data_IF_724785097994
#
_entry.id   IF_724785097994
#
_cell.length_a   1.000
_cell.length_b   1.000
_cell.length_c   1.000
_cell.angle_alpha   90.00
_cell.angle_beta   90.00
_cell.angle_gamma   90.00
#
_symmetry.space_group_name_H-M   'P 1'
#
loop_
_entity.id
_entity.type
_entity.pdbx_description
1 polymer ?
#
# COMPACT_ATOMS: atom_id res chain seq x y z
N UNK A 1 6.48 -62.78 -20.59
CA UNK A 1 5.51 -62.70 -19.20
C UNK A 1 6.40 -62.32 -18.29
N UNK A 2 7.47 -62.86 -18.31
CA UNK A 2 7.91 -62.39 -16.48
C UNK A 2 8.45 -60.94 -16.77
N UNK A 3 8.89 -60.17 -17.99
CA UNK A 3 9.60 -58.98 -18.00
C UNK A 3 8.21 -57.82 -18.00
N UNK A 4 7.17 -58.16 -18.35
CA UNK A 4 6.02 -57.27 -17.94
C UNK A 4 5.74 -57.30 -17.26
N UNK A 5 5.54 -58.02 -16.08
CA UNK A 5 5.16 -57.80 -14.89
C UNK A 5 6.84 -56.79 -14.23
N UNK A 6 7.82 -57.05 -14.22
CA UNK A 6 8.56 -56.25 -13.96
C UNK A 6 8.34 -54.56 -14.24
N UNK A 7 7.84 -54.64 -15.31
CA UNK A 7 7.78 -53.11 -15.88
C UNK A 7 6.39 -52.70 -15.30
N UNK A 8 5.29 -53.17 -14.98
CA UNK A 8 4.38 -52.90 -13.84
C UNK A 8 5.27 -52.65 -12.89
N UNK A 9 5.29 -52.97 -11.93
CA UNK A 9 6.20 -52.55 -10.88
C UNK A 9 6.79 -51.49 -10.73
N UNK A 10 7.89 -51.01 -12.01
CA UNK A 10 8.89 -49.92 -11.97
C UNK A 10 7.60 -48.82 -12.12
N UNK A 11 6.60 -49.06 -13.06
CA UNK A 11 5.50 -47.72 -13.35
C UNK A 11 5.42 -47.25 -11.96
N UNK A 12 4.62 -48.66 -11.08
CA UNK A 12 3.76 -48.16 -9.87
C UNK A 12 4.93 -47.82 -9.28
N UNK A 13 6.21 -47.83 -8.95
CA UNK A 13 6.80 -47.43 -7.43
C UNK A 13 7.12 -45.83 -8.43
N UNK A 14 7.19 -45.54 -9.31
CA UNK A 14 7.56 -44.05 -9.97
C UNK A 14 6.18 -43.12 -10.35
N UNK A 15 4.82 -44.06 -10.50
CA UNK A 15 3.68 -42.77 -9.68
C UNK A 15 3.74 -42.54 -8.16
N UNK A 16 3.89 -43.65 -7.84
CA UNK A 16 3.83 -43.67 -6.31
C UNK A 16 5.22 -42.69 -5.29
N UNK A 17 6.29 -42.87 -6.37
CA UNK A 17 7.37 -41.57 -5.49
C UNK A 17 7.00 -40.37 -6.37
N UNK A 18 6.18 -39.91 -7.68
CA UNK A 18 5.61 -38.85 -7.88
C UNK A 18 4.39 -38.49 -6.90
N UNK A 19 3.70 -39.23 -6.50
CA UNK A 19 2.85 -38.84 -6.06
C UNK A 19 2.71 -38.48 -4.29
N UNK A 20 3.94 -39.20 -4.19
CA UNK A 20 4.93 -38.48 -2.66
C UNK A 20 5.35 -37.00 -2.90
N UNK A 21 5.79 -36.09 -4.21
CA UNK A 21 6.12 -35.14 -4.20
C UNK A 21 4.64 -33.95 -5.03
N UNK A 22 4.05 -34.47 -4.62
CA UNK A 22 2.43 -33.75 -4.58
C UNK A 22 1.98 -33.51 -2.97
N UNK A 23 2.37 -34.46 -2.34
CA UNK A 23 2.49 -34.31 -0.93
C UNK A 23 3.12 -33.18 -0.49
N UNK A 24 2.23 -31.84 -0.33
CA UNK A 24 2.35 -30.62 0.76
C UNK A 24 2.98 -30.72 1.53
N UNK A 25 4.30 -30.83 1.58
CA UNK A 25 5.74 -30.76 2.68
C UNK A 25 5.29 -29.23 3.74
N UNK A 26 4.41 -28.87 4.67
CA UNK A 26 3.88 -28.02 5.26
C UNK A 26 2.71 -27.27 5.28
N UNK A 27 2.07 -27.33 6.35
CA UNK A 27 0.77 -26.46 6.32
C UNK A 27 1.32 -24.76 7.08
N UNK A 28 1.55 -24.23 5.91
CA UNK A 28 2.17 -22.86 6.26
C UNK A 28 0.77 -22.03 6.81
N UNK A 29 0.92 -22.16 8.85
CA UNK A 29 -0.25 -20.95 8.81
C UNK A 29 0.43 -19.97 9.09
N UNK A 30 -0.65 -19.04 7.91
CA UNK A 30 -0.36 -17.93 7.58
C UNK A 30 -0.57 -17.24 9.08
N UNK A 31 0.71 -16.69 9.24
CA UNK A 31 0.66 -15.81 10.01
C UNK A 31 -0.12 -14.32 9.66
N UNK A 32 -1.26 -14.08 10.22
CA UNK A 32 -1.71 -12.46 10.30
C UNK A 32 -0.43 -11.49 9.70
N UNK A 33 -0.65 -11.23 8.35
CA UNK A 33 0.62 -10.46 7.76
C UNK A 33 0.63 -9.15 8.25
N UNK A 34 0.76 -8.89 9.70
CA UNK A 34 1.21 -7.71 9.96
C UNK A 34 2.41 -7.04 9.68
N UNK A 35 2.50 -5.73 8.94
CA UNK A 35 2.77 -5.42 8.58
C UNK A 35 4.00 -4.66 9.05
N UNK A 36 5.50 -4.82 8.58
CA UNK A 36 6.73 -3.70 8.92
C UNK A 36 5.69 -2.50 10.14
N UNK A 37 5.34 -1.93 8.88
CA UNK A 37 5.40 -0.31 9.03
C UNK A 37 3.57 -0.06 9.01
N UNK A 38 2.98 -0.03 9.79
CA UNK A 38 1.16 0.11 9.78
C UNK A 38 0.69 1.40 10.26
N UNK A 39 0.38 2.15 8.96
CA UNK A 39 -0.02 3.72 9.96
C UNK A 39 -1.68 3.46 9.80
N UNK A 40 -2.22 3.27 11.09
CA UNK A 40 -3.58 3.62 11.77
C UNK A 40 -4.04 5.13 11.68
N UNK A 41 -4.67 5.98 11.04
CA UNK A 41 -5.27 7.02 11.43
C UNK A 41 -6.59 7.22 11.89
N UNK A 42 -7.52 7.70 13.04
CA UNK A 42 -8.83 8.40 13.01
C UNK A 42 -9.22 9.22 13.24
N UNK A 43 -10.39 10.11 12.40
CA UNK A 43 -10.73 9.79 11.17
C UNK A 43 -9.66 8.80 10.14
N UNK A 44 -10.35 8.18 9.14
CA UNK A 44 -9.48 7.64 7.90
C UNK A 44 -9.69 8.41 6.77
N UNK A 45 -11.19 9.30 6.47
CA UNK A 45 -11.33 9.35 5.26
C UNK A 45 -11.56 11.13 4.74
N UNK A 46 -12.23 11.61 6.20
CA UNK A 46 -12.45 13.19 6.12
C UNK A 46 -12.26 13.11 7.76
N UNK A 47 -10.98 14.25 7.43
CA UNK A 47 -10.65 14.96 8.77
C UNK A 47 -11.70 16.35 9.56
N UNK A 48 -12.05 17.13 8.16
CA UNK A 48 -12.88 18.01 8.10
C UNK A 48 -14.04 18.33 7.37
N UNK A 49 -15.25 18.11 7.70
CA UNK A 49 -16.40 18.70 6.73
C UNK A 49 -17.01 19.84 7.53
N UNK A 50 -16.66 21.03 6.72
CA UNK A 50 -16.83 22.51 7.12
C UNK A 50 -17.98 23.12 6.21
N UNK A 51 -19.34 23.72 6.48
CA UNK A 51 -19.84 23.87 5.92
C UNK A 51 -20.65 25.26 6.19
N UNK A 52 -20.54 26.18 5.35
CA UNK A 52 -20.99 27.57 5.17
C UNK A 52 -20.05 28.58 6.45
N UNK A 53 -18.68 28.32 6.22
CA UNK A 53 -17.87 28.98 7.51
C UNK A 53 -17.45 30.33 6.90
N UNK A 54 -17.63 31.03 8.33
CA UNK A 54 -17.68 32.69 7.73
C UNK A 54 -16.09 33.38 8.01
N UNK A 55 -16.13 34.78 7.51
CA UNK A 55 -14.51 34.91 8.10
C UNK A 55 -15.53 35.33 9.95
N UNK A 56 -14.13 35.00 10.49
CA UNK A 56 -14.47 35.08 12.09
C UNK A 56 -14.79 33.10 12.41
N UNK A 57 -14.95 32.37 12.15
CA UNK A 57 -15.47 31.12 12.15
C UNK A 57 -14.25 30.36 12.24
N UNK A 58 -13.83 29.73 13.67
CA UNK A 58 -13.02 28.53 13.28
C UNK A 58 -13.34 26.83 13.34
N UNK A 59 -12.81 26.05 12.58
CA UNK A 59 -12.88 24.47 12.85
C UNK A 59 -11.80 23.79 13.60
N UNK A 60 -12.24 22.65 14.47
CA UNK A 60 -11.44 22.04 15.10
C UNK A 60 -11.35 20.80 14.88
N UNK A 61 -10.22 19.97 14.90
CA UNK A 61 -10.48 18.56 14.28
C UNK A 61 -9.35 17.97 15.56
N UNK A 62 -9.24 16.71 15.88
CA UNK A 62 -8.28 15.78 15.91
C UNK A 62 -8.34 14.35 14.98
N UNK A 63 -7.01 14.37 14.97
CA UNK A 63 -6.79 13.02 14.23
C UNK A 63 -5.45 12.47 15.55
N UNK A 64 -6.23 10.70 15.32
CA UNK A 64 -5.28 10.10 15.86
C UNK A 64 -4.35 9.16 14.97
N UNK A 65 -3.25 9.45 15.34
CA UNK A 65 -2.25 7.99 14.15
C UNK A 65 -1.64 7.41 15.37
N UNK A 66 -1.38 6.21 14.65
CA UNK A 66 -1.40 4.90 15.61
C UNK A 66 -0.32 4.12 15.05
N UNK A 67 0.41 3.29 15.55
CA UNK A 67 1.31 2.40 14.61
C UNK A 67 0.99 0.99 15.10
N UNK A 68 0.17 0.51 14.00
CA UNK A 68 -0.13 -0.79 14.37
C UNK A 68 1.35 -1.60 13.63
N UNK A 69 1.68 -1.45 13.45
CA UNK A 69 3.33 -2.31 12.77
C UNK A 69 3.77 -2.84 13.71
N UNK A 70 4.95 -3.68 13.76
CA UNK A 70 5.71 -3.69 14.65
C UNK A 70 7.66 -3.36 14.77
N UNK A 71 7.43 -2.00 14.32
CA UNK A 71 8.88 -1.34 14.02
C UNK A 71 8.34 -0.15 14.44
N UNK A 72 9.26 1.01 14.85
CA UNK A 72 8.90 1.86 15.05
C UNK A 72 9.75 2.77 14.34
N UNK A 73 8.25 4.18 13.20
CA UNK A 73 9.06 4.88 12.59
C UNK A 73 8.87 6.73 12.73
N UNK A 74 9.17 7.03 11.72
CA UNK A 74 8.58 8.35 12.27
C UNK A 74 7.66 8.57 10.93
N UNK A 75 7.21 9.84 11.14
CA UNK A 75 5.72 9.94 10.12
C UNK A 75 6.05 11.31 9.79
N UNK A 76 5.06 11.83 8.64
CA UNK A 76 5.45 12.95 7.88
C UNK A 76 4.29 13.33 7.62
N UNK A 77 3.60 15.06 7.70
CA UNK A 77 2.46 15.12 7.52
C UNK A 77 2.48 16.14 6.50
N UNK A 78 1.82 15.89 5.07
CA UNK A 78 2.15 17.23 4.33
C UNK A 78 0.62 17.68 3.95
N UNK A 79 0.20 18.77 2.99
CA UNK A 79 -1.30 19.10 2.78
C UNK A 79 -1.02 19.59 0.97
N UNK A 80 -2.06 19.13 0.37
CA UNK A 80 -1.86 19.84 -0.98
C UNK A 80 -3.49 20.19 -1.74
N UNK A 81 -3.57 21.37 -2.08
CA UNK A 81 -5.21 21.75 -2.76
C UNK A 81 -5.25 20.74 -3.21
N UNK A 82 -6.47 19.57 -3.12
CA UNK A 82 -7.25 19.04 -4.24
C UNK A 82 -8.21 19.46 -5.44
N UNK A 83 -8.80 20.58 -4.64
CA UNK A 83 -9.72 21.33 -5.93
C UNK A 83 -10.20 22.57 -5.31
N UNK A 84 -11.03 23.06 -6.19
CA UNK A 84 -11.27 23.93 -5.34
C UNK A 84 -10.69 25.85 -5.74
N UNK A 85 -11.11 26.62 -4.63
CA UNK A 85 -10.31 28.07 -4.79
C UNK A 85 -8.66 28.74 -4.06
N UNK A 86 -7.81 28.33 -4.76
CA UNK A 86 -6.55 28.61 -4.65
C UNK A 86 -6.89 30.08 -3.38
N UNK A 87 -7.42 30.94 -3.93
CA UNK A 87 -7.59 32.29 -3.00
C UNK A 87 -7.91 32.04 -1.36
N UNK A 88 -8.97 30.99 -1.42
CA UNK A 88 -9.56 30.75 -0.01
C UNK A 88 -8.36 30.09 1.01
N UNK A 89 -7.92 29.39 0.02
CA UNK A 89 -6.92 27.80 0.36
C UNK A 89 -5.56 29.08 0.78
N UNK A 90 -5.10 30.08 0.27
CA UNK A 90 -3.58 30.41 0.64
C UNK A 90 -4.30 31.44 1.59
N UNK A 91 -5.47 31.69 2.25
CA UNK A 91 -5.31 33.31 3.03
C UNK A 91 -6.38 32.08 4.52
N UNK A 92 -6.74 31.13 4.18
CA UNK A 92 -7.01 29.86 5.54
C UNK A 92 -6.08 29.92 6.40
N UNK A 93 -6.23 30.32 7.73
CA UNK A 93 -4.81 30.31 8.82
C UNK A 93 -5.08 28.16 9.19
N UNK A 94 -4.15 27.47 9.22
CA UNK A 94 -3.95 26.15 9.48
C UNK A 94 -2.78 26.31 11.07
N UNK A 95 -3.84 25.53 12.25
CA UNK A 95 -3.00 25.49 13.71
C UNK A 95 -2.56 23.88 13.56
N UNK A 96 -1.63 23.46 13.67
CA UNK A 96 -1.36 21.93 14.15
C UNK A 96 -0.61 21.92 15.85
N UNK A 97 -1.53 21.24 16.57
CA UNK A 97 -1.20 21.20 17.58
C UNK A 97 -1.00 19.93 18.05
N UNK A 98 0.00 19.46 19.18
CA UNK A 98 0.01 18.12 19.61
C UNK A 98 -0.60 17.91 21.40
N UNK A 99 -0.68 16.62 21.54
CA UNK A 99 -1.73 16.74 22.96
C UNK A 99 -1.31 17.43 24.02
N UNK A 100 -0.02 17.72 23.95
CA UNK A 100 0.34 18.41 25.26
C UNK A 100 0.64 20.22 24.77
N UNK A 101 -0.44 20.51 23.90
CA UNK A 101 -1.09 21.83 23.62
C UNK A 101 0.62 22.33 22.96
N UNK A 102 1.53 22.06 22.66
CA UNK A 102 2.51 22.55 22.15
C UNK A 102 2.36 22.40 20.60
N UNK A 103 2.39 23.69 19.80
CA UNK A 103 2.22 24.24 18.64
C UNK A 103 3.45 23.67 17.92
N UNK A 104 2.80 23.00 16.52
CA UNK A 104 3.73 22.17 15.66
C UNK A 104 4.06 22.88 14.14
N UNK A 105 2.65 23.29 13.94
CA UNK A 105 2.62 24.55 13.04
C UNK A 105 1.73 25.81 13.09
N UNK A 106 1.87 26.90 12.70
CA UNK A 106 0.98 27.98 12.72
C UNK A 106 1.19 29.33 11.79
N UNK A 107 0.48 29.20 10.41
CA UNK A 107 0.57 29.88 9.29
C UNK A 107 -0.34 29.49 8.52
N UNK A 108 -0.88 29.84 7.18
CA UNK A 108 -1.71 29.21 6.04
C UNK A 108 -1.81 28.00 5.88
N UNK A 109 -2.80 27.92 5.34
CA UNK A 109 -2.89 26.41 4.33
C UNK A 109 -2.03 26.45 3.22
N UNK A 110 -1.85 27.81 2.72
CA UNK A 110 -1.32 27.75 1.04
C UNK A 110 0.19 27.67 1.38
N UNK A 111 1.13 27.64 2.80
CA UNK A 111 2.19 27.96 3.15
C UNK A 111 2.47 26.38 3.62
N UNK A 112 1.50 25.67 4.07
CA UNK A 112 1.87 24.72 4.75
C UNK A 112 2.29 24.03 3.64
N UNK A 113 3.61 23.01 3.92
CA UNK A 113 4.08 22.25 2.54
C UNK A 113 4.63 20.32 3.47
N UNK A 114 5.08 20.24 5.06
CA UNK A 114 5.20 19.17 5.73
C UNK A 114 5.64 19.85 7.03
N UNK A 115 4.92 18.78 7.43
CA UNK A 115 5.62 19.14 9.50
C UNK A 115 6.88 18.35 9.28
N UNK A 116 7.77 18.45 10.37
CA UNK A 116 9.36 17.92 10.55
C UNK A 116 8.69 16.32 10.90
N UNK A 117 9.30 15.56 10.48
CA UNK A 117 9.02 14.21 10.99
C UNK A 117 9.31 13.38 12.41
N UNK A 118 8.10 12.68 12.73
CA UNK A 118 7.56 12.86 14.33
C UNK A 118 7.64 11.40 14.80
N UNK A 119 8.52 10.72 15.73
CA UNK A 119 8.67 9.42 15.77
C UNK A 119 7.38 8.81 17.03
N UNK A 120 6.99 7.88 16.27
CA UNK A 120 6.26 7.23 16.73
C UNK A 120 6.29 5.61 17.26
N UNK A 121 6.38 5.11 18.17
CA UNK A 121 6.91 3.62 18.73
C UNK A 121 6.29 2.58 18.46
N UNK A 122 6.00 1.42 18.06
CA UNK A 122 5.49 0.38 18.00
C UNK A 122 4.38 0.11 19.12
N UNK A 123 2.98 0.44 18.69
CA UNK A 123 1.36 0.32 19.30
C UNK A 123 1.25 1.50 20.09
N UNK A 124 2.29 2.13 20.01
CA UNK A 124 2.16 3.73 20.66
C UNK A 124 1.13 4.58 19.62
N UNK A 125 0.05 5.58 20.33
CA UNK A 125 -0.81 6.50 19.68
C UNK A 125 -0.15 7.87 19.79
N UNK A 126 -0.25 9.06 18.62
CA UNK A 126 -0.33 10.41 18.99
C UNK A 126 -1.72 11.12 18.46
N UNK A 127 -2.23 11.76 19.13
CA UNK A 127 -3.48 12.55 18.96
C UNK A 127 -2.25 14.18 18.29
N UNK A 128 -3.26 14.57 17.27
CA UNK A 128 -2.64 15.88 16.94
C UNK A 128 -4.15 16.86 16.65
N UNK A 129 -4.34 17.63 17.37
CA UNK A 129 -5.23 18.63 16.98
C UNK A 129 -5.07 19.93 15.80
N UNK A 130 -5.78 19.68 14.87
CA UNK A 130 -5.81 20.69 13.67
C UNK A 130 -7.20 21.58 13.82
N UNK A 131 -6.92 22.59 13.59
CA UNK A 131 -7.61 24.29 13.74
C UNK A 131 -7.43 25.10 12.60
N UNK A 132 -8.42 24.98 11.64
CA UNK A 132 -9.00 25.95 10.50
C UNK A 132 -9.52 26.84 11.05
N UNK A 133 -9.03 27.84 11.10
CA UNK A 133 -9.52 29.48 11.22
C UNK A 133 -9.41 30.22 10.21
N UNK A 134 -10.97 31.04 10.15
CA UNK A 134 -11.24 31.90 8.45
C UNK A 134 -10.51 32.94 9.52
N UNK A 135 -9.88 33.97 8.69
CA UNK A 135 -9.57 35.33 9.66
C UNK A 135 -10.65 36.28 8.97
N UNK A 136 -11.05 37.12 9.97
CA UNK A 136 -12.05 37.84 10.12
C UNK A 136 -11.95 39.21 9.45
N UNK A 137 -10.55 39.56 9.27
CA UNK A 137 -10.22 40.72 8.09
C UNK A 137 -9.91 40.33 6.38
N UNK A 138 -10.76 38.90 6.06
CA UNK A 138 -11.60 38.43 5.10
C UNK A 138 -12.62 38.89 4.55
N UNK A 139 -13.07 39.09 3.78
CA UNK A 139 -14.41 40.55 3.16
C UNK A 139 -15.07 39.23 2.94
N UNK A 140 -16.40 40.06 2.17
CA UNK A 140 -17.40 38.73 1.62
C UNK A 140 -17.05 38.53 -0.46
N UNK A 141 -15.63 38.88 -0.75
CA UNK A 141 -15.16 38.02 -1.40
C UNK A 141 -14.97 36.72 -1.59
N UNK A 142 -15.08 36.28 -0.52
CA UNK A 142 -14.43 35.11 -0.31
C UNK A 142 -15.71 34.31 0.07
N UNK A 143 -17.21 34.85 0.08
CA UNK A 143 -18.25 34.37 0.55
C UNK A 143 -19.19 33.18 -0.65
N UNK A 144 -19.28 31.85 -0.13
CA UNK A 144 -19.67 31.09 -1.13
C UNK A 144 -18.46 30.47 -2.31
N UNK A 145 -16.86 30.45 -2.28
CA UNK A 145 -15.99 29.79 -2.09
C UNK A 145 -15.77 28.36 -1.49
N UNK A 146 -15.47 27.50 -2.31
CA UNK A 146 -15.03 26.05 -1.46
C UNK A 146 -13.42 25.60 -2.02
N UNK A 147 -12.88 25.13 -0.90
CA UNK A 147 -11.43 24.54 -1.11
C UNK A 147 -11.60 22.80 -0.41
N UNK A 148 -11.35 22.29 -1.19
CA UNK A 148 -11.06 20.71 -0.86
C UNK A 148 -9.21 20.45 -0.99
N UNK A 149 -9.07 20.23 0.57
CA UNK A 149 -7.79 19.59 0.89
C UNK A 149 -7.43 18.59 1.57
N UNK A 150 -6.29 18.12 0.87
CA UNK A 150 -6.08 16.75 0.95
C UNK A 150 -4.78 16.47 1.56
N UNK A 151 -4.85 16.22 3.51
CA UNK A 151 -3.82 15.62 4.18
C UNK A 151 -2.90 14.43 4.42
N UNK A 152 -1.75 14.10 3.35
CA UNK A 152 -1.40 13.18 3.31
C UNK A 152 -0.42 12.51 4.90
N UNK A 153 -0.25 11.01 5.16
CA UNK A 153 0.40 11.22 6.04
C UNK A 153 1.31 9.59 5.73
N UNK A 154 2.71 10.06 5.94
CA UNK A 154 3.16 8.53 5.55
C UNK A 154 4.53 7.95 6.23
N UNK A 155 5.10 7.37 6.58
CA UNK A 155 6.35 6.84 7.01
C UNK A 155 7.52 7.61 6.04
N UNK A 156 8.08 7.99 7.14
CA UNK A 156 9.63 8.33 6.58
C UNK A 156 10.80 7.26 6.52
N UNK A 157 11.23 6.80 5.52
CA UNK A 157 11.47 6.00 4.50
C UNK A 157 11.44 4.71 3.58
N UNK A 158 10.08 4.53 3.96
CA UNK A 158 8.82 3.86 3.09
C UNK A 158 9.21 4.22 1.44
N UNK A 159 9.24 5.63 1.41
CA UNK A 159 9.57 5.77 -0.25
C UNK A 159 10.55 7.05 0.08
N UNK A 160 11.93 6.44 0.44
CA UNK A 160 13.27 7.20 0.61
C UNK A 160 13.60 8.81 0.55
N UNK A 161 12.61 9.23 1.42
CA UNK A 161 12.45 10.51 1.71
C UNK A 161 11.58 11.84 0.90
N UNK A 162 11.45 10.87 -0.36
CA UNK A 162 10.45 11.83 -1.48
C UNK A 162 8.78 11.66 -1.06
N UNK A 163 8.16 12.67 -1.04
CA UNK A 163 7.14 12.58 -0.69
C UNK A 163 6.38 12.37 -2.52
N UNK A 164 5.59 11.59 -2.62
CA UNK A 164 5.28 10.76 -4.36
C UNK A 164 5.04 12.14 -4.83
N UNK A 165 5.69 12.81 -5.54
CA UNK A 165 5.88 13.64 -6.53
C UNK A 165 4.78 13.28 -7.38
N UNK A 166 3.91 14.14 -8.28
CA UNK A 166 2.52 13.56 -8.93
C UNK A 166 2.84 12.57 -10.03
N UNK A 167 3.98 12.00 -10.41
CA UNK A 167 3.75 11.02 -11.54
C UNK A 167 4.07 9.55 -11.41
N UNK A 168 3.71 9.12 -10.44
CA UNK A 168 3.21 7.47 -9.74
C UNK A 168 4.60 7.02 -8.87
N UNK A 169 4.60 6.18 -7.97
CA UNK A 169 5.37 5.44 -7.57
C UNK A 169 5.48 3.87 -8.69
N UNK A 170 6.74 3.70 -9.17
CA UNK A 170 7.36 2.92 -9.88
C UNK A 170 7.20 2.00 -9.15
N UNK A 171 6.07 0.81 -9.03
CA UNK A 171 5.80 -0.76 -8.23
C UNK A 171 7.27 -1.82 -8.29
N UNK A 172 7.77 -2.11 -8.00
CA UNK A 172 8.44 -3.09 -8.37
C UNK A 172 8.00 -4.33 -9.33
N UNK A 173 8.57 -4.68 -10.45
CA UNK A 173 7.82 -4.98 -11.52
C UNK A 173 7.67 -6.67 -11.25
N UNK A 174 6.99 -6.98 -10.34
CA UNK A 174 6.43 -8.91 -9.66
C UNK A 174 6.35 -9.96 -11.10
N UNK A 175 5.74 -9.05 -11.98
CA UNK A 175 4.50 -9.85 -12.82
C UNK A 175 5.84 -9.96 -14.05
N UNK A 176 7.15 -9.83 -13.81
CA UNK A 176 7.81 -10.17 -14.86
C UNK A 176 8.92 -11.79 -14.18
N UNK A 177 8.85 -11.59 -12.99
CA UNK A 177 9.89 -13.09 -12.44
C UNK A 177 8.44 -13.64 -12.34
N UNK A 178 7.63 -13.46 -12.63
CA UNK A 178 6.36 -14.42 -12.46
C UNK A 178 6.25 -15.21 -13.92
N UNK A 179 6.45 -14.12 -14.83
CA UNK A 179 6.37 -14.80 -16.32
C UNK A 179 6.78 -16.21 -16.61
N UNK A 180 8.52 -15.56 -16.11
CA UNK A 180 9.68 -16.75 -16.52
C UNK A 180 9.41 -18.14 -16.09
N UNK A 181 8.64 -18.06 -14.96
CA UNK A 181 8.53 -19.75 -14.47
C UNK A 181 7.03 -20.24 -15.05
N UNK A 182 6.28 -19.54 -15.64
CA UNK A 182 5.16 -20.21 -16.69
C UNK A 182 5.65 -20.07 -17.92
N UNK A 183 6.71 -19.67 -18.54
CA UNK A 183 7.18 -19.54 -19.61
C UNK A 183 8.32 -20.85 -19.59
N UNK A 184 8.79 -21.40 -18.23
CA UNK A 184 9.50 -22.46 -18.31
C UNK A 184 8.87 -23.74 -18.09
N UNK A 185 7.75 -23.79 -17.32
CA UNK A 185 6.61 -24.63 -17.04
C UNK A 185 5.96 -24.94 -18.44
N UNK A 186 5.80 -24.25 -19.50
CA UNK A 186 5.24 -23.84 -20.69
C UNK A 186 6.06 -24.64 -21.48
N UNK A 187 7.28 -24.87 -21.40
CA UNK A 187 8.43 -25.00 -22.44
C UNK A 187 8.81 -26.64 -22.48
N UNK A 188 8.72 -26.94 -20.87
CA UNK A 188 8.47 -28.36 -20.53
C UNK A 188 7.44 -29.17 -20.37
N UNK A 189 6.14 -28.80 -20.97
CA UNK A 189 5.16 -29.13 -21.48
C UNK A 189 5.11 -29.75 -22.85
N UNK A 190 5.90 -28.61 -23.37
CA UNK A 190 5.71 -29.29 -24.96
C UNK A 190 6.73 -30.11 -25.29
N UNK A 191 7.92 -29.89 -24.54
CA UNK A 191 9.04 -31.14 -24.49
C UNK A 191 8.70 -32.36 -24.83
N UNK A 192 7.81 -32.68 -23.43
CA UNK A 192 6.91 -33.47 -23.03
C UNK A 192 5.79 -34.21 -24.09
N UNK A 193 5.00 -33.62 -24.66
CA UNK A 193 4.50 -33.21 -25.59
C UNK A 193 5.50 -34.59 -26.86
N UNK A 194 6.48 -33.79 -27.27
CA UNK A 194 7.47 -34.26 -28.74
C UNK A 194 7.69 -35.50 -28.13
N UNK A 195 8.16 -35.59 -27.20
CA UNK A 195 9.12 -36.92 -26.99
C UNK A 195 7.84 -38.08 -27.19
N UNK A 196 6.47 -37.58 -26.75
CA UNK A 196 5.26 -38.52 -26.57
C UNK A 196 5.26 -38.84 -28.09
N UNK A 197 5.24 -37.75 -28.70
CA UNK A 197 4.81 -38.51 -29.72
C UNK A 197 5.73 -38.75 -30.48
N UNK A 198 6.51 -39.05 -30.52
CA UNK A 198 8.18 -39.60 -31.41
C UNK A 198 7.94 -40.84 -30.49
N UNK A 199 7.76 -41.08 -29.48
CA UNK A 199 7.68 -42.65 -28.70
C UNK A 199 6.47 -43.32 -29.68
N UNK A 200 5.36 -42.53 -29.59
CA UNK A 200 4.01 -43.45 -30.21
C UNK A 200 4.58 -43.68 -32.13
N UNK A 201 4.99 -42.50 -32.89
CA UNK A 201 5.17 -42.97 -34.37
C UNK A 201 6.08 -43.90 -34.38
N UNK A 202 7.07 -44.15 -33.18
CA UNK A 202 8.65 -44.98 -33.39
C UNK A 202 7.80 -46.69 -33.38
N UNK A 203 6.49 -46.76 -32.05
CA UNK A 203 5.99 -47.94 -32.01
C UNK A 203 5.11 -48.36 -33.19
N UNK A 204 4.31 -47.37 -33.91
CA UNK A 204 3.32 -47.63 -35.11
C UNK A 204 4.41 -48.06 -36.19
N UNK A 205 5.76 -47.53 -36.43
CA UNK A 205 6.79 -48.40 -37.30
C UNK A 205 7.27 -49.34 -36.83
N UNK A 206 7.20 -49.87 -35.75
CA UNK A 206 7.92 -51.45 -35.19
C UNK A 206 6.85 -52.23 -35.61
N UNK A 207 5.56 -52.01 -35.48
CA UNK A 207 4.61 -53.21 -35.74
C UNK A 207 3.85 -53.15 -37.44
N UNK A 208 4.84 -52.45 -37.73
CA UNK A 208 4.62 -53.35 -39.70
C UNK A 208 5.38 -53.99 -40.21
#
# INVERSE_FOLDING_TARGET
MKYLRWLSIASIYYLLMFMAVLVPFGSTVASEDVMEIDIITTPEKVLFDVQNMKPGDWAERVLEISNGGKEDFNYIISSKLKSGDKKLYNELKLTIMSEDNKELFNGTLGQFNKLDPREIKTTDKEKLTFQVNFPAELGNEFQGLTCEVEFKIYAEGTFGGLIPAENGIKLPNTATDTMNFVVIGGALLVIGLIVLLMYRLRRANLEK
#
